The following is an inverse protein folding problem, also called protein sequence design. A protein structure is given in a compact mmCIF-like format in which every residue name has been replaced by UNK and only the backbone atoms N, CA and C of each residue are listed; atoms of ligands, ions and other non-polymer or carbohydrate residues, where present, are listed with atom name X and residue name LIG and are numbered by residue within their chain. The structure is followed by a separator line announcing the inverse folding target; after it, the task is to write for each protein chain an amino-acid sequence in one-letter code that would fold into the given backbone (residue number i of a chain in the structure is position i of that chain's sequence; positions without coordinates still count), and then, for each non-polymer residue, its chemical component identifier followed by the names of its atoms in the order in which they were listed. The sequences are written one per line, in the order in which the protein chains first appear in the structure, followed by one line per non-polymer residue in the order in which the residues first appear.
data_IF_890267695368
#
_entry.id   IF_890267695368
#
_cell.length_a   1.000
_cell.length_b   1.000
_cell.length_c   1.000
_cell.angle_alpha   90.00
_cell.angle_beta   90.00
_cell.angle_gamma   90.00
#
_symmetry.space_group_name_H-M   'P 1'
#
loop_
_entity.id
_entity.type
_entity.pdbx_description
1 polymer ?
#
# COMPACT_ATOMS: atom_id res chain seq x y z
N UNK A 1 6.53 16.16 1.99
CA UNK A 1 6.77 17.13 3.84
C UNK A 1 5.23 17.86 4.02
N UNK A 2 3.92 17.30 4.02
CA UNK A 2 3.05 17.68 4.92
C UNK A 2 2.12 16.66 5.91
N UNK A 3 2.86 17.43 7.02
CA UNK A 3 2.28 16.98 8.50
C UNK A 3 0.98 17.78 8.30
N UNK A 4 -0.23 17.31 8.31
CA UNK A 4 -1.29 18.66 8.36
C UNK A 4 -1.53 18.05 9.92
N UNK A 5 -0.52 18.99 10.69
CA UNK A 5 -0.98 18.83 11.78
C UNK A 5 -2.52 19.77 12.10
N UNK A 6 -3.32 18.66 12.53
CA UNK A 6 -4.82 19.49 12.67
C UNK A 6 -4.48 19.98 14.60
N UNK A 7 -4.41 21.01 14.43
CA UNK A 7 -4.37 21.84 15.85
C UNK A 7 -6.09 22.04 15.86
N UNK A 8 -6.22 21.89 17.22
CA UNK A 8 -7.75 21.62 17.57
C UNK A 8 -8.39 20.20 18.59
N UNK A 9 -8.00 19.48 17.82
CA UNK A 9 -8.58 18.16 18.55
C UNK A 9 -7.70 17.31 18.59
N UNK A 10 -6.73 16.47 19.47
CA UNK A 10 -6.04 16.30 19.91
C UNK A 10 -5.72 14.52 18.43
N UNK A 11 -4.52 14.73 18.41
CA UNK A 11 -4.25 14.47 16.77
C UNK A 11 -4.49 12.91 16.78
N UNK A 12 -5.47 12.68 15.86
CA UNK A 12 -5.55 11.31 15.51
C UNK A 12 -4.79 11.11 14.24
N UNK A 13 -3.82 10.18 14.67
CA UNK A 13 -2.89 9.80 13.67
C UNK A 13 -3.03 8.61 12.65
N UNK A 14 -3.39 9.10 10.93
CA UNK A 14 -3.98 8.47 10.12
C UNK A 14 -2.60 7.98 9.10
N UNK A 15 -2.21 6.58 9.68
CA UNK A 15 -1.06 6.27 8.34
C UNK A 15 -1.66 5.00 7.45
N UNK A 16 -0.95 5.25 6.18
CA UNK A 16 -1.48 4.58 4.98
C UNK A 16 -0.21 3.22 5.21
N UNK A 17 -0.50 2.00 4.70
CA UNK A 17 0.87 0.88 4.49
C UNK A 17 1.76 1.44 3.42
N UNK A 18 1.47 1.74 2.58
CA UNK A 18 2.47 2.08 0.84
C UNK A 18 1.92 3.80 0.36
N UNK A 19 3.30 4.24 0.34
CA UNK A 19 2.96 6.03 0.04
C UNK A 19 3.83 5.55 -1.53
N UNK A 20 3.40 6.11 -2.99
CA UNK A 20 3.57 5.81 -3.90
C UNK A 20 4.51 7.23 -4.66
N UNK A 21 5.59 7.44 -5.10
CA UNK A 21 6.08 8.30 -6.31
C UNK A 21 5.17 8.98 -7.22
N UNK A 22 5.67 9.59 -7.82
CA UNK A 22 5.00 10.41 -8.77
C UNK A 22 5.04 9.49 -10.49
N UNK A 23 6.38 8.96 -9.95
CA UNK A 23 6.20 7.68 -11.55
C UNK A 23 5.46 6.54 -11.48
N UNK A 24 4.43 6.44 -9.90
CA UNK A 24 3.70 5.72 -9.98
C UNK A 24 2.16 6.27 -10.59
N UNK A 25 1.65 7.47 -10.65
CA UNK A 25 1.05 8.46 -11.51
C UNK A 25 0.77 7.92 -12.73
N UNK A 26 2.38 8.53 -12.75
CA UNK A 26 2.53 8.83 -14.59
C UNK A 26 2.69 7.21 -15.08
N UNK A 27 3.03 6.20 -14.50
CA UNK A 27 2.17 5.16 -15.21
C UNK A 27 1.13 4.64 -15.05
N UNK A 28 0.39 5.39 -14.31
CA UNK A 28 -0.97 4.49 -15.03
C UNK A 28 -2.08 5.93 -15.84
N UNK A 29 -1.10 7.42 -15.74
CA UNK A 29 -1.49 8.33 -16.93
C UNK A 29 -1.13 7.32 -18.21
N UNK A 30 -0.25 6.65 -18.22
CA UNK A 30 0.41 5.93 -19.57
C UNK A 30 -0.36 4.85 -19.61
N UNK A 31 -1.12 4.09 -18.78
CA UNK A 31 -2.03 3.00 -18.89
C UNK A 31 -3.24 3.32 -19.57
N UNK A 32 -3.49 4.56 -19.07
CA UNK A 32 -5.30 5.10 -19.78
C UNK A 32 -4.90 5.68 -21.27
N UNK A 33 -3.62 5.77 -21.68
CA UNK A 33 -3.27 6.53 -22.97
C UNK A 33 -3.92 8.12 -23.24
N UNK A 34 -3.01 8.56 -21.25
CA UNK A 34 -3.41 10.40 -21.47
C UNK A 34 -1.38 10.39 -20.59
N UNK A 35 -1.10 11.62 -20.03
CA UNK A 35 -0.32 12.23 -19.52
C UNK A 35 -0.76 13.11 -18.29
N UNK A 36 0.13 12.57 -17.50
CA UNK A 36 0.55 13.90 -16.12
C UNK A 36 0.76 15.25 -16.55
N UNK A 37 0.07 16.21 -16.65
CA UNK A 37 -0.10 17.91 -17.09
C UNK A 37 0.73 18.26 -15.94
N UNK A 38 1.61 19.42 -16.24
CA UNK A 38 2.77 19.78 -15.50
C UNK A 38 1.89 20.51 -14.58
N UNK A 39 1.07 20.92 -14.38
CA UNK A 39 0.27 21.40 -13.36
C UNK A 39 -0.25 20.77 -12.29
N UNK A 40 -0.08 19.70 -12.39
CA UNK A 40 -0.62 18.20 -11.16
C UNK A 40 -2.06 18.00 -10.58
N UNK A 41 -3.01 19.14 -12.25
CA UNK A 41 -3.83 18.56 -11.60
C UNK A 41 -4.42 16.99 -12.00
N UNK A 42 -3.85 16.06 -12.80
CA UNK A 42 -3.95 14.99 -12.41
C UNK A 42 -4.07 14.00 -10.98
N UNK A 43 -5.32 13.76 -10.91
CA UNK A 43 -5.87 13.03 -9.13
C UNK A 43 -6.85 12.34 -9.71
N UNK A 44 -6.26 10.96 -9.80
CA UNK A 44 -6.42 9.68 -9.47
C UNK A 44 -7.06 8.92 -8.59
N UNK A 45 -8.74 8.74 -8.82
CA UNK A 45 -9.08 7.95 -7.95
C UNK A 45 -9.28 7.12 -7.54
N UNK A 46 -8.91 6.29 -6.39
CA UNK A 46 -8.63 4.91 -6.77
C UNK A 46 -10.34 4.06 -5.73
N UNK A 47 -10.85 3.38 -6.63
CA UNK A 47 -11.82 2.54 -5.90
C UNK A 47 -13.05 3.43 -6.60
N UNK A 48 -14.28 2.87 -6.20
CA UNK A 48 -15.57 2.81 -7.03
C UNK A 48 -16.23 1.54 -7.50
N UNK A 49 -17.07 1.53 -7.68
CA UNK A 49 -18.12 0.48 -8.10
C UNK A 49 -17.63 -1.11 -7.85
N UNK A 50 -17.79 -1.24 -6.81
CA UNK A 50 -17.52 -2.46 -6.11
C UNK A 50 -15.81 -2.22 -5.36
N UNK A 51 -15.55 -3.56 -4.73
CA UNK A 51 -14.56 -3.88 -3.82
C UNK A 51 -13.63 -4.71 -5.03
N UNK A 52 -12.23 -4.70 -5.40
CA UNK A 52 -11.29 -3.50 -4.87
C UNK A 52 -11.80 -1.94 -5.67
N UNK A 53 -12.82 -2.36 -7.02
CA UNK A 53 -13.49 -1.55 -7.87
C UNK A 53 -12.45 -1.22 -8.98
N UNK A 54 -12.44 0.53 -9.07
CA UNK A 54 -11.93 0.59 -10.70
C UNK A 54 -11.26 1.80 -9.88
N UNK A 55 -9.99 2.83 -10.97
CA UNK A 55 -9.28 3.53 -11.08
C UNK A 55 -10.07 4.49 -11.90
N UNK A 56 -10.52 5.94 -11.82
CA UNK A 56 -11.02 6.74 -12.58
C UNK A 56 -9.93 8.01 -12.52
N UNK A 57 -9.82 8.75 -13.74
CA UNK A 57 -8.82 9.92 -13.41
C UNK A 57 -9.37 10.70 -15.53
N UNK A 58 -9.81 11.33 -15.00
CA UNK A 58 -10.25 12.56 -15.99
C UNK A 58 -11.23 11.87 -17.07
N UNK A 59 -12.19 11.04 -16.45
CA UNK A 59 -12.93 10.91 -17.28
C UNK A 59 -12.96 9.30 -17.93
N UNK A 60 -11.17 8.67 -17.79
CA UNK A 60 -11.02 7.20 -18.04
C UNK A 60 -11.03 6.63 -16.84
N UNK A 61 -11.24 4.97 -17.58
CA UNK A 61 -11.57 4.35 -16.25
C UNK A 61 -10.88 2.94 -16.44
N UNK A 62 -10.00 2.14 -15.81
CA UNK A 62 -9.24 1.02 -15.63
C UNK A 62 -9.76 0.31 -14.65
N UNK A 63 -9.96 -1.17 -14.45
CA UNK A 63 -10.38 -1.86 -13.33
C UNK A 63 -8.86 -1.94 -12.40
N UNK A 64 -9.17 -2.16 -11.25
CA UNK A 64 -8.26 -2.30 -10.19
C UNK A 64 -7.04 -2.92 -10.39
N UNK A 65 -7.61 -4.39 -10.96
CA UNK A 65 -6.27 -5.61 -11.18
C UNK A 65 -5.44 -5.24 -12.27
N UNK A 66 -6.28 -3.94 -13.02
CA UNK A 66 -5.12 -3.95 -14.72
C UNK A 66 -4.27 -2.58 -14.06
N UNK A 67 -4.65 -1.24 -13.49
CA UNK A 67 -4.27 -0.28 -13.42
C UNK A 67 -3.19 -0.32 -12.44
N UNK A 68 -3.83 -1.30 -11.00
CA UNK A 68 -3.27 -0.59 -9.45
C UNK A 68 -2.32 -1.68 -9.26
N UNK A 69 -2.86 -3.57 -9.59
CA UNK A 69 -2.40 -4.41 -9.00
C UNK A 69 -0.48 -4.80 -9.25
N UNK A 70 -0.12 -4.03 -9.97
CA UNK A 70 1.51 -4.31 -10.42
C UNK A 70 2.43 -3.32 -9.53
N UNK A 71 1.49 -1.68 -9.75
CA UNK A 71 2.05 -1.02 -8.84
C UNK A 71 2.38 -0.59 -7.84
N UNK A 72 1.07 -1.79 -7.05
CA UNK A 72 0.67 -2.10 -5.15
C UNK A 72 1.24 -3.40 -4.95
N UNK A 73 0.96 -4.21 -5.64
CA UNK A 73 1.33 -5.60 -5.49
C UNK A 73 2.44 -5.88 -5.11
N UNK A 74 3.32 -5.61 -6.38
CA UNK A 74 4.63 -6.06 -6.40
C UNK A 74 5.72 -4.31 -5.65
N UNK A 75 5.00 -3.38 -5.60
CA UNK A 75 5.59 -2.12 -4.45
C UNK A 75 6.56 -1.07 -5.14
N UNK A 76 6.33 -1.25 -6.85
CA UNK A 76 6.91 -0.29 -7.95
C UNK A 76 6.65 1.17 -7.50
N UNK A 77 7.79 1.70 -7.43
CA UNK A 77 7.58 2.88 -7.26
C UNK A 77 6.86 3.34 -6.24
N UNK A 78 7.24 2.62 -5.00
CA UNK A 78 7.29 3.06 -2.82
C UNK A 78 8.32 3.67 -2.72
N UNK A 79 7.84 4.98 -1.89
CA UNK A 79 8.67 5.80 -1.22
C UNK A 79 9.76 4.94 -0.71
N UNK A 80 10.88 4.85 -0.37
CA UNK A 80 11.92 4.23 0.00
C UNK A 80 12.00 4.17 1.09
N UNK A 81 11.24 5.07 2.30
CA UNK A 81 11.07 5.14 3.53
C UNK A 81 9.99 3.92 3.99
N UNK A 82 8.98 3.81 3.28
CA UNK A 82 7.45 2.52 3.27
C UNK A 82 8.70 1.25 2.92
N UNK A 83 9.35 1.32 2.11
CA UNK A 83 10.11 0.11 2.33
C UNK A 83 10.69 -0.61 3.12
N UNK A 84 11.18 0.22 4.37
CA UNK A 84 11.83 0.07 5.08
C UNK A 84 11.35 0.30 6.68
N UNK A 85 10.17 0.81 6.66
CA UNK A 85 9.16 0.70 7.98
C UNK A 85 8.62 -0.01 8.72
N UNK A 86 9.24 -0.56 9.56
CA UNK A 86 8.82 -1.35 10.62
C UNK A 86 7.63 -1.17 10.83
N UNK A 87 7.45 0.26 11.35
CA UNK A 87 6.10 0.14 12.29
C UNK A 87 5.05 0.81 10.95
N UNK A 88 4.17 -0.43 10.41
CA UNK A 88 2.97 -0.27 9.69
C UNK A 88 1.63 0.09 10.10
N UNK A 89 1.53 -0.12 11.49
CA UNK A 89 0.80 0.71 12.35
C UNK A 89 0.66 1.85 13.03
N UNK A 90 1.60 2.45 13.14
CA UNK A 90 2.06 3.79 13.42
C UNK A 90 1.85 3.64 14.92
N UNK A 91 2.20 2.68 15.92
CA UNK A 91 2.20 2.59 16.68
C UNK A 91 3.50 3.31 17.50
N UNK A 92 4.29 3.33 17.08
CA UNK A 92 6.11 3.76 17.76
C UNK A 92 5.77 5.43 17.50
N UNK A 93 5.02 5.66 16.30
CA UNK A 93 4.66 7.42 16.16
C UNK A 93 3.48 8.18 16.92
N UNK A 94 2.81 6.82 17.90
CA UNK A 94 1.60 7.16 18.98
C UNK A 94 0.63 7.48 18.44
N UNK A 95 0.48 6.98 17.08
CA UNK A 95 -1.16 6.79 16.42
C UNK A 95 -2.06 6.15 17.40
N UNK A 96 -3.32 6.98 17.45
CA UNK A 96 -4.36 6.78 18.56
C UNK A 96 -5.21 5.51 17.92
N UNK A 97 -5.25 5.55 16.44
CA UNK A 97 -5.93 4.62 16.01
C UNK A 97 -5.34 4.49 13.95
N UNK A 98 -5.45 3.37 13.84
CA UNK A 98 -4.89 2.94 12.27
C UNK A 98 -5.84 2.34 11.52
N UNK A 99 -6.15 3.26 10.37
CA UNK A 99 -7.23 2.62 9.19
C UNK A 99 -6.52 2.05 7.99
N UNK A 100 -6.51 0.99 7.64
CA UNK A 100 -5.96 -0.05 6.87
C UNK A 100 -7.43 -0.58 5.75
N UNK A 101 -6.92 -0.79 4.53
CA UNK A 101 -8.23 -1.79 3.82
C UNK A 101 -7.50 -3.43 4.45
N UNK A 102 -9.29 -4.21 4.56
CA UNK A 102 -9.17 -5.47 4.95
C UNK A 102 -8.75 -6.59 3.56
N UNK A 103 -7.74 -6.26 2.86
CA UNK A 103 -7.25 -7.19 1.97
C UNK A 103 -7.32 -8.80 2.68
N UNK A 104 -7.99 -9.52 2.20
CA UNK A 104 -8.15 -10.61 2.61
C UNK A 104 -9.10 -10.75 3.06
N UNK A 105 -10.09 -10.33 4.14
CA UNK A 105 -11.04 -10.21 4.95
C UNK A 105 -12.00 -9.41 4.58
N UNK A 106 -11.93 -8.72 3.29
CA UNK A 106 -13.25 -7.81 2.93
C UNK A 106 -14.23 -8.93 2.21
N UNK A 107 -15.72 -8.66 2.78
CA UNK A 107 -16.58 -8.55 1.88
C UNK A 107 -16.93 -8.21 0.65
N UNK A 108 -17.49 -8.44 -0.54
CA UNK A 108 -17.30 -8.21 -1.44
C UNK A 108 -18.83 -7.07 -1.67
N UNK A 109 -18.33 -5.78 -0.67
CA UNK A 109 -19.73 -4.86 -0.42
C UNK A 109 -19.26 -4.08 -1.64
N UNK A 110 -20.45 -2.71 -1.92
CA UNK A 110 -20.12 -2.16 -3.29
C UNK A 110 -19.80 -0.80 -3.02
N UNK A 111 -19.74 -0.44 -1.47
CA UNK A 111 -19.51 0.27 -0.60
C UNK A 111 -17.92 0.23 -0.29
N UNK A 112 -17.36 -1.07 -0.15
CA UNK A 112 -16.27 -0.84 0.61
C UNK A 112 -15.77 -1.23 1.78
N UNK A 113 -14.77 -1.47 2.33
CA UNK A 113 -14.65 -1.56 4.33
C UNK A 113 -13.40 -1.09 4.20
N UNK A 114 -13.55 -0.39 6.09
CA UNK A 114 -12.17 -0.13 6.40
C UNK A 114 -12.02 -0.90 7.28
N UNK A 115 -10.74 -1.89 7.39
CA UNK A 115 -10.28 -1.97 9.12
C UNK A 115 -9.88 -1.31 9.66
N UNK A 116 -10.82 -0.80 11.00
CA UNK A 116 -9.66 -0.05 11.62
C UNK A 116 -9.30 -0.49 13.23
N UNK A 117 -8.17 -0.45 13.38
CA UNK A 117 -7.64 -1.28 14.66
C UNK A 117 -6.79 0.12 15.66
N UNK A 118 -7.60 0.12 16.74
CA UNK A 118 -7.84 0.96 18.02
C UNK A 118 -6.61 0.96 19.06
N UNK A 119 -5.57 1.53 19.46
CA UNK A 119 -3.81 1.64 20.13
C UNK A 119 -4.33 2.54 21.49
N UNK A 120 -4.98 3.18 21.76
CA UNK A 120 -4.87 3.89 22.70
C UNK A 120 -6.80 4.49 23.66
N UNK A 121 -6.73 4.36 24.73
CA UNK A 121 -8.08 4.93 25.31
C UNK A 121 -9.05 5.78 24.11
N UNK A 122 -7.91 6.98 23.83
CA UNK A 122 -8.35 8.07 22.91
C UNK A 122 -8.98 7.89 21.88
N UNK A 123 -8.14 6.98 21.22
CA UNK A 123 -8.67 6.37 20.00
C UNK A 123 -10.10 5.69 19.67
N UNK A 124 -10.51 4.69 21.20
CA UNK A 124 -11.71 4.23 21.19
C UNK A 124 -12.97 5.20 21.80
N UNK A 125 -12.92 5.97 22.45
CA UNK A 125 -13.61 7.26 22.58
C UNK A 125 -13.89 7.89 21.52
N UNK A 126 -12.94 8.27 20.66
CA UNK A 126 -13.45 8.81 19.05
C UNK A 126 -14.03 8.35 18.25
N UNK A 127 -13.87 7.03 17.98
CA UNK A 127 -14.94 6.13 17.68
C UNK A 127 -16.01 6.14 18.43
N UNK A 128 -16.48 5.79 19.35
CA UNK A 128 -17.56 5.21 20.01
C UNK A 128 -18.27 7.53 19.72
N UNK A 129 -18.16 8.47 19.78
CA UNK A 129 -18.17 9.21 19.13
C UNK A 129 -18.56 9.90 17.75
N UNK A 130 -18.19 8.70 16.99
CA UNK A 130 -18.79 8.78 15.79
C UNK A 130 -19.80 7.86 15.15
N UNK A 131 -20.98 8.32 15.52
CA UNK A 131 -22.65 7.71 15.35
C UNK A 131 -23.05 7.52 14.27
N UNK A 132 -22.22 8.09 13.12
CA UNK A 132 -22.77 7.59 11.23
C UNK A 132 -21.91 6.16 11.30
N UNK A 133 -21.00 5.47 12.10
CA UNK A 133 -19.89 4.47 11.45
C UNK A 133 -20.83 3.49 11.91
N UNK A 134 -20.87 2.35 10.95
CA UNK A 134 -21.33 1.21 10.61
C UNK A 134 -20.16 0.35 11.46
N UNK A 135 -19.60 -0.01 13.00
CA UNK A 135 -18.48 -0.43 13.23
C UNK A 135 -19.28 -2.25 14.01
N UNK A 136 -18.29 -2.96 13.58
CA UNK A 136 -18.47 -4.47 13.57
C UNK A 136 -17.35 -4.85 14.27
N UNK A 137 -16.73 -5.28 15.74
CA UNK A 137 -15.90 -5.94 16.20
C UNK A 137 -15.48 -7.25 15.74
N UNK A 138 -14.14 -7.34 15.22
CA UNK A 138 -13.85 -8.22 15.28
C UNK A 138 -12.59 -8.95 16.10
N UNK A 139 -12.60 -10.47 15.73
CA UNK A 139 -11.27 -10.78 16.78
C UNK A 139 -9.98 -10.95 16.50
N UNK A 140 -9.14 -10.74 16.71
CA UNK A 140 -7.65 -10.87 16.13
C UNK A 140 -7.62 -12.04 15.29
N UNK A 141 -7.92 -12.70 15.63
CA UNK A 141 -7.57 -14.24 14.43
C UNK A 141 -8.66 -14.08 13.33
N UNK A 142 -9.14 -13.57 13.25
CA UNK A 142 -10.31 -12.87 12.24
C UNK A 142 -9.53 -11.65 10.69
N UNK A 143 -8.81 -10.63 11.92
CA UNK A 143 -8.23 -9.43 11.03
C UNK A 143 -6.65 -9.74 10.52
N UNK A 144 -5.62 -11.22 11.49
CA UNK A 144 -4.51 -11.46 11.07
C UNK A 144 -3.80 -11.46 9.98
N UNK A 145 -5.21 -12.01 9.13
CA UNK A 145 -4.46 -12.44 7.46
C UNK A 145 -4.45 -11.09 6.70
N UNK A 146 -5.37 -9.85 7.16
CA UNK A 146 -5.23 -8.24 6.70
C UNK A 146 -4.07 -7.74 7.21
N UNK A 147 -3.79 -8.04 8.31
CA UNK A 147 -2.45 -7.01 9.14
C UNK A 147 -1.22 -7.29 8.14
N UNK A 148 -0.74 -8.50 7.70
CA UNK A 148 0.35 -8.72 6.93
C UNK A 148 1.93 -8.76 8.05
N UNK A 149 1.36 -9.03 9.35
CA UNK A 149 2.54 -9.05 9.91
C UNK A 149 3.92 -9.81 9.54
N UNK A 150 3.85 -10.53 8.59
CA UNK A 150 5.71 -11.09 7.91
C UNK A 150 5.88 -10.22 7.48
N UNK A 151 5.26 -9.54 6.58
CA UNK A 151 5.71 -8.06 5.66
C UNK A 151 6.38 -7.26 7.37
N UNK A 152 5.29 -6.57 7.78
CA UNK A 152 6.16 -6.13 9.01
C UNK A 152 7.32 -6.49 9.72
N UNK A 153 7.41 -7.57 9.91
CA UNK A 153 8.55 -8.42 10.78
C UNK A 153 9.41 -8.37 9.50
N UNK A 154 9.36 -8.87 8.28
CA UNK A 154 10.52 -8.34 7.55
C UNK A 154 10.95 -7.38 7.32
N UNK A 155 10.19 -6.66 7.38
CA UNK A 155 10.72 -4.88 7.36
C UNK A 155 11.39 -4.12 8.56
N UNK A 156 10.88 -4.61 9.34
CA UNK A 156 12.27 -4.86 10.88
C UNK A 156 13.75 -5.24 10.62
N UNK A 157 13.30 -6.55 10.11
CA UNK A 157 14.90 -7.39 10.20
C UNK A 157 16.03 -6.89 8.77
N UNK A 158 15.27 -5.90 7.97
CA UNK A 158 15.91 -6.19 7.24
C UNK A 158 16.44 -4.74 6.84
N UNK A 159 15.76 -3.63 7.42
CA UNK A 159 16.35 -2.28 7.67
C UNK A 159 17.48 -2.44 7.57
N UNK A 160 18.49 -2.83 8.63
CA UNK A 160 20.20 -2.27 8.78
C UNK A 160 20.69 -2.48 7.33
N UNK A 161 20.06 -3.79 6.51
CA UNK A 161 20.81 -4.04 5.18
C UNK A 161 20.07 -2.90 4.12
N UNK A 162 18.89 -2.29 3.87
CA UNK A 162 18.58 -1.04 3.22
C UNK A 162 19.44 -0.33 3.45
N UNK A 163 19.84 -0.01 5.06
CA UNK A 163 20.47 1.58 5.11
C UNK A 163 22.21 1.25 4.85
N UNK A 164 22.85 0.25 5.17
CA UNK A 164 23.88 -0.29 4.36
C UNK A 164 24.89 -0.42 5.87
N UNK A 165 23.68 -0.68 7.11
CA UNK A 165 24.46 -1.27 8.30
C UNK A 165 24.75 -2.59 8.66
N UNK A 166 25.76 -3.37 9.35
CA UNK A 166 25.84 -4.24 9.77
C UNK A 166 24.93 -5.17 10.24
N UNK A 167 25.19 -6.31 9.19
CA UNK A 167 23.56 -7.16 9.74
C UNK A 167 24.05 -8.75 9.33
N UNK A 168 23.18 -9.48 9.48
CA UNK A 168 23.10 -10.99 8.61
C UNK A 168 23.23 -10.98 7.17
N UNK A 169 24.19 -11.66 6.76
CA UNK A 169 24.56 -11.69 4.88
C UNK A 169 23.04 -12.39 4.08
N UNK A 170 22.51 -12.92 5.01
CA UNK A 170 21.39 -13.32 4.22
C UNK A 170 20.24 -12.03 3.96
N UNK A 171 19.95 -11.41 4.83
CA UNK A 171 19.08 -9.96 5.03
C UNK A 171 19.83 -9.10 3.44
N UNK A 172 21.09 -8.89 3.57
CA UNK A 172 21.70 -8.59 2.43
C UNK A 172 21.45 -8.89 1.07
N UNK A 173 21.98 -10.23 0.71
CA UNK A 173 21.30 -10.65 0.00
C UNK A 173 19.57 -10.99 -0.80
N UNK A 174 18.75 -10.84 0.46
CA UNK A 174 17.43 -10.85 -0.09
C UNK A 174 17.10 -9.16 -0.46
N UNK A 175 17.67 -7.87 0.04
CA UNK A 175 17.59 -6.85 -0.01
C UNK A 175 18.18 -6.74 -1.83
N UNK A 176 19.20 -7.19 -1.77
CA UNK A 176 19.93 -6.87 -3.50
C UNK A 176 19.17 -7.51 -4.29
N UNK A 177 18.64 -9.15 -4.03
CA UNK A 177 17.42 -9.37 -5.01
C UNK A 177 16.76 -9.24 -5.22
N UNK A 178 15.50 -8.10 -3.86
CA UNK A 178 14.21 -7.25 -4.11
C UNK A 178 14.50 -5.94 -5.39
N UNK A 179 15.78 -5.38 -4.91
CA UNK A 179 16.02 -4.31 -5.45
C UNK A 179 16.36 -4.32 -7.01
N UNK A 180 16.89 -5.86 -7.53
CA UNK A 180 17.19 -6.57 -8.43
C UNK A 180 15.95 -6.94 -9.39
N UNK A 181 15.10 -7.31 -8.66
CA UNK A 181 13.86 -7.51 -9.15
C UNK A 181 12.72 -6.14 -9.44
N UNK A 182 12.44 -5.72 -8.53
CA UNK A 182 12.13 -4.19 -8.85
C UNK A 182 12.63 -3.41 -9.96
N UNK A 183 14.45 -3.64 -10.23
CA UNK A 183 14.42 -2.78 -11.37
C UNK A 183 13.94 -3.31 -12.81
N UNK A 184 14.22 -5.09 -12.98
CA UNK A 184 14.01 -5.87 -14.24
C UNK A 184 12.59 -5.33 -14.49
N UNK A 185 11.24 -5.29 -13.16
CA UNK A 185 9.75 -5.16 -13.48
C UNK A 185 9.57 -3.77 -13.78
N UNK A 186 10.21 -2.86 -13.43
CA UNK A 186 9.56 -1.46 -14.24
C UNK A 186 10.01 -1.47 -15.48
N UNK A 187 11.31 -1.78 -15.95
CA UNK A 187 11.81 -2.31 -17.59
C UNK A 187 10.66 -2.48 -18.32
N UNK A 188 10.20 -3.67 -17.55
CA UNK A 188 9.24 -4.29 -18.37
C UNK A 188 7.34 -3.92 -18.21
N UNK A 189 7.32 -3.25 -17.11
CA UNK A 189 6.09 -2.44 -16.59
C UNK A 189 6.10 -1.73 -17.48
N UNK A 190 7.10 -0.72 -17.78
CA UNK A 190 7.46 0.63 -18.86
C UNK A 190 6.58 0.23 -20.11
N UNK A 191 6.84 -1.20 -20.28
CA UNK A 191 6.06 -1.83 -21.89
C UNK A 191 4.81 -1.93 -21.97
N UNK A 192 4.19 -2.35 -20.66
CA UNK A 192 2.54 -2.86 -20.32
C UNK A 192 1.54 -2.09 -21.25
N UNK A 193 1.73 -0.89 -21.63
CA UNK A 193 0.38 0.26 -22.63
C UNK A 193 0.46 -0.77 -23.93
N UNK A 194 2.15 -1.46 -24.44
CA UNK A 194 1.85 -1.97 -25.43
C UNK A 194 1.94 -3.68 -25.61
N UNK A 195 1.52 -4.22 -24.17
CA UNK A 195 1.81 -5.39 -24.24
C UNK A 195 0.46 -6.16 -24.11
N UNK A 196 0.03 -7.53 -24.44
CA UNK A 196 -1.13 -8.08 -24.69
C UNK A 196 -1.64 -8.19 -22.63
N UNK A 197 -2.85 -7.73 -22.36
CA UNK A 197 -3.24 -8.64 -20.93
C UNK A 197 -2.42 -9.91 -20.17
N UNK A 198 -2.50 -10.99 -20.96
CA UNK A 198 -1.97 -12.20 -20.27
C UNK A 198 -0.51 -11.68 -20.01
N UNK A 199 -0.06 -10.93 -20.42
CA UNK A 199 1.76 -10.77 -20.05
C UNK A 199 1.33 -9.72 -18.44
N UNK A 200 0.76 -9.19 -18.71
CA UNK A 200 0.03 -8.39 -17.29
C UNK A 200 0.15 -9.28 -16.00
N UNK A 201 -1.21 -10.10 -16.13
CA UNK A 201 -1.72 -11.34 -15.28
C UNK A 201 -0.10 -12.08 -15.20
N UNK A 202 0.25 -12.28 -15.99
CA UNK A 202 1.60 -13.43 -15.88
C UNK A 202 2.89 -12.39 -14.98
N UNK A 203 3.30 -11.13 -15.25
CA UNK A 203 3.80 -10.45 -13.81
C UNK A 203 3.02 -10.50 -12.72
N UNK A 204 1.65 -10.34 -12.83
CA UNK A 204 1.31 -10.20 -11.17
C UNK A 204 1.35 -11.22 -10.65
N UNK A 205 1.48 -12.42 -11.17
CA UNK A 205 1.95 -14.05 -10.63
C UNK A 205 3.46 -14.41 -10.07
N UNK A 206 4.17 -13.49 -10.45
CA UNK A 206 5.40 -13.47 -10.17
C UNK A 206 6.00 -13.74 -8.81
N UNK A 207 6.89 -14.50 -8.50
CA UNK A 207 7.03 -14.32 -6.72
C UNK A 207 7.79 -13.49 -6.40
N UNK A 208 7.61 -12.92 -5.01
CA UNK A 208 8.25 -11.74 -4.56
C UNK A 208 9.32 -12.14 -4.02
N UNK A 209 10.91 -12.00 -4.29
CA UNK A 209 12.08 -12.34 -3.99
C UNK A 209 12.60 -11.68 -2.87
N UNK A 210 11.34 -10.91 -2.13
CA UNK A 210 10.97 -10.14 -0.66
C UNK A 210 11.03 -11.42 0.07
N UNK A 211 10.57 -12.51 -0.24
CA UNK A 211 9.81 -14.13 0.94
C UNK A 211 10.99 -14.73 0.52
N UNK A 212 12.26 -14.77 0.40
CA UNK A 212 13.71 -15.04 0.79
C UNK A 212 13.89 -15.21 1.96
N UNK A 213 13.45 -14.24 2.59
CA UNK A 213 14.08 -13.80 4.49
C UNK A 213 13.04 -14.95 4.92
N UNK A 214 11.81 -15.63 4.30
CA UNK A 214 11.23 -16.31 5.49
C UNK A 214 11.59 -17.33 5.21
N UNK A 215 12.21 -17.59 4.31
CA UNK A 215 13.44 -19.58 4.32
C UNK A 215 14.52 -19.49 5.15
#
# INVERSE_FOLDING_TARGET
RDLVRSRGLGDVYKRQKQQKTLDSTRFLAKMMGTSVPPNLKFRPRYRGDGWPGIVRVDGFELPWNRAAQIPFGKRLWTVPGCGICGDSFGMEAGADITLMDPWTICSHNELGETLVTVHTQKGDELLQQCVSLNLEPRSFSEVEPALSLKDVWRKQVTEPAYRGRPCKKRYVRAVRAERRQQRLLRMVVEMLPRLPIICYRTLAKLPDLRNRILK
#
